data_IF_593081847255
#
_entry.id   IF_593081847255
#
_cell.length_a   1.000
_cell.length_b   1.000
_cell.length_c   1.000
_cell.angle_alpha   90.00
_cell.angle_beta   90.00
_cell.angle_gamma   90.00
#
_symmetry.space_group_name_H-M   'P 1'
#
loop_
_entity.id
_entity.type
_entity.pdbx_description
1 polymer ?
#
# COMPACT_ATOMS: atom_id res chain seq x y z
N UNK A 1 15.96 11.34 11.28
CA UNK A 1 14.93 10.19 9.87
C UNK A 1 15.06 11.35 9.07
N UNK A 2 15.20 11.04 7.88
CA UNK A 2 15.36 11.43 5.87
C UNK A 2 14.92 12.50 6.24
N UNK A 3 15.22 13.98 6.10
CA UNK A 3 14.10 15.00 5.59
C UNK A 3 13.15 14.98 5.15
N UNK A 4 13.60 13.80 3.53
CA UNK A 4 12.80 13.46 2.18
C UNK A 4 12.73 12.18 2.16
N UNK A 5 11.50 11.27 2.75
CA UNK A 5 12.28 9.96 2.37
C UNK A 5 10.62 9.20 2.24
N UNK A 6 10.64 7.91 1.43
CA UNK A 6 9.24 7.17 1.66
C UNK A 6 9.49 5.83 2.01
N UNK A 7 8.97 5.40 2.66
CA UNK A 7 8.70 4.29 4.07
C UNK A 7 7.78 3.17 3.45
N UNK A 8 7.88 1.84 3.29
CA UNK A 8 6.79 1.21 2.83
C UNK A 8 6.74 0.44 3.91
N UNK A 9 5.42 0.39 4.73
CA UNK A 9 5.49 -0.70 5.71
C UNK A 9 3.49 -1.52 5.84
N UNK A 10 3.55 -1.72 6.88
CA UNK A 10 2.44 -2.23 7.05
C UNK A 10 1.02 -1.47 7.52
N UNK A 11 -0.07 -1.76 8.03
CA UNK A 11 -1.21 -0.29 8.49
C UNK A 11 -0.64 -0.58 9.46
N UNK A 12 -0.09 -1.53 10.78
CA UNK A 12 0.26 -1.59 12.12
C UNK A 12 1.90 -0.40 12.04
N UNK A 13 2.92 -0.37 11.28
CA UNK A 13 3.71 0.71 10.64
C UNK A 13 3.43 1.81 10.52
N UNK A 14 2.21 1.84 9.43
CA UNK A 14 1.49 3.29 9.06
C UNK A 14 1.36 3.67 10.00
N UNK A 15 -0.04 3.61 10.83
CA UNK A 15 -0.31 3.73 12.32
C UNK A 15 0.57 4.11 13.64
N UNK A 16 1.48 3.38 13.29
CA UNK A 16 2.91 3.67 14.86
C UNK A 16 3.43 5.27 13.81
N UNK A 17 3.37 5.58 12.63
CA UNK A 17 4.33 6.31 12.43
C UNK A 17 3.65 7.89 12.63
N UNK A 18 1.89 7.61 11.93
CA UNK A 18 0.80 8.67 12.25
C UNK A 18 1.23 9.52 13.72
N UNK A 19 0.49 7.72 14.70
CA UNK A 19 0.93 8.40 15.77
C UNK A 19 2.07 9.17 16.72
N UNK A 20 3.48 9.03 16.74
CA UNK A 20 4.21 9.47 16.73
C UNK A 20 5.06 10.08 16.52
N UNK A 21 4.72 10.77 14.43
CA UNK A 21 5.23 11.74 14.32
C UNK A 21 4.82 13.61 14.44
N UNK A 22 5.49 14.39 14.75
CA UNK A 22 5.21 15.73 14.61
C UNK A 22 4.52 16.55 13.60
N UNK A 23 5.33 16.07 12.47
CA UNK A 23 5.20 15.53 10.57
C UNK A 23 3.99 15.58 10.29
N UNK A 24 3.10 16.38 8.83
CA UNK A 24 2.32 15.53 8.28
C UNK A 24 2.59 14.84 7.72
N UNK A 25 2.29 13.27 8.10
CA UNK A 25 2.27 12.04 6.73
C UNK A 25 1.59 12.01 5.96
N UNK A 26 1.89 11.39 5.04
CA UNK A 26 1.15 11.33 3.60
C UNK A 26 0.91 9.64 3.67
N UNK A 27 -0.50 9.28 3.69
CA UNK A 27 -0.48 7.65 3.70
C UNK A 27 -1.33 7.34 2.37
N UNK A 28 -0.24 6.78 1.76
CA UNK A 28 -1.08 5.77 0.20
C UNK A 28 -1.29 4.50 0.54
N UNK A 29 -2.12 4.18 0.62
CA UNK A 29 -2.80 2.79 0.16
C UNK A 29 -2.86 1.93 -1.32
N UNK A 30 -1.68 1.61 -1.53
CA UNK A 30 -1.80 0.42 -3.12
C UNK A 30 -2.24 -0.92 -3.10
N UNK A 31 -3.62 -1.03 -3.42
CA UNK A 31 -4.71 -1.86 -3.71
C UNK A 31 -4.30 -2.42 -4.97
N UNK A 32 -4.70 -3.94 -4.97
CA UNK A 32 -5.33 -5.01 -6.16
C UNK A 32 -5.76 -5.51 -5.96
N UNK A 33 -6.85 -5.53 -6.92
CA UNK A 33 -7.72 -7.32 -6.82
C UNK A 33 -6.61 -8.51 -6.30
N UNK A 34 -7.57 -8.77 -5.63
CA UNK A 34 -7.67 -10.60 -4.83
C UNK A 34 -6.71 -11.37 -6.63
N UNK A 35 -7.65 -11.70 -7.44
CA UNK A 35 -6.89 -12.23 -8.74
C UNK A 35 -5.79 -11.94 -9.48
N UNK A 36 -5.40 -10.80 -9.45
CA UNK A 36 -4.08 -9.97 -9.76
C UNK A 36 -3.14 -10.52 -9.11
N UNK A 37 -3.69 -10.40 -7.83
CA UNK A 37 -2.47 -10.88 -6.54
C UNK A 37 -1.82 -12.20 -6.71
N UNK A 38 -2.85 -13.31 -6.97
CA UNK A 38 -3.11 -14.42 -6.78
C UNK A 38 -2.14 -14.46 -8.19
N UNK A 39 -2.67 -14.22 -9.55
CA UNK A 39 -1.69 -14.45 -10.52
C UNK A 39 -0.36 -14.16 -10.48
N UNK A 40 -0.41 -13.03 -10.23
CA UNK A 40 1.30 -12.46 -10.10
C UNK A 40 2.26 -13.41 -9.20
N UNK A 41 1.63 -13.98 -7.47
CA UNK A 41 2.02 -15.00 -7.18
C UNK A 41 2.54 -15.85 -7.64
N UNK A 42 1.69 -16.64 -8.39
CA UNK A 42 1.72 -17.96 -8.81
C UNK A 42 2.94 -17.83 -10.15
N UNK A 43 2.98 -16.64 -10.93
CA UNK A 43 3.50 -16.47 -11.85
C UNK A 43 5.28 -15.90 -11.17
N UNK A 44 5.58 -15.54 -10.34
CA UNK A 44 6.58 -15.93 -9.70
C UNK A 44 6.89 -16.98 -9.27
N UNK A 45 6.03 -18.03 -9.30
CA UNK A 45 6.88 -19.23 -8.58
C UNK A 45 6.21 -20.03 -7.38
N UNK A 46 5.30 -19.34 -6.82
CA UNK A 46 4.80 -19.34 -5.36
C UNK A 46 3.71 -20.33 -5.83
N UNK A 47 4.01 -21.51 -4.35
CA UNK A 47 2.72 -22.84 -4.45
C UNK A 47 1.60 -21.73 -4.72
N UNK A 48 0.20 -22.87 -5.06
CA UNK A 48 -0.99 -22.13 -4.48
C UNK A 48 -1.50 -22.00 -3.41
N UNK A 49 -0.94 -23.29 -1.98
CA UNK A 49 -1.12 -23.06 -1.29
C UNK A 49 -0.96 -21.84 -0.48
N UNK A 50 0.46 -21.90 -0.66
CA UNK A 50 1.12 -20.94 0.02
C UNK A 50 0.46 -19.02 -0.57
N UNK A 51 -0.39 -18.94 -1.97
CA UNK A 51 -0.27 -17.97 -2.32
C UNK A 51 -1.59 -17.73 -1.49
N UNK A 52 -2.75 -18.59 -1.81
CA UNK A 52 -3.63 -18.53 -0.70
C UNK A 52 -3.72 -18.11 0.71
N UNK A 53 -2.71 -18.78 1.60
CA UNK A 53 -2.59 -18.52 2.83
C UNK A 53 -1.92 -17.06 2.63
N UNK A 54 -1.46 -16.11 1.75
CA UNK A 54 -1.10 -15.20 1.70
C UNK A 54 -1.92 -14.06 1.54
N UNK A 55 -2.80 -14.70 0.88
CA UNK A 55 -3.98 -13.95 0.17
C UNK A 55 -4.96 -13.53 1.22
N UNK A 56 -5.40 -14.39 2.13
CA UNK A 56 -6.23 -14.50 3.04
C UNK A 56 -5.39 -13.59 4.19
N UNK A 57 -4.05 -13.85 4.80
CA UNK A 57 -3.47 -13.10 5.48
C UNK A 57 -3.46 -11.70 5.01
N UNK A 58 -3.53 -11.08 4.28
CA UNK A 58 -3.15 -10.03 3.36
C UNK A 58 -4.60 -9.35 3.60
N UNK A 59 -5.57 -10.05 3.23
CA UNK A 59 -6.62 -9.22 3.44
C UNK A 59 -7.57 -9.18 4.59
N UNK A 60 -6.70 -9.89 5.46
CA UNK A 60 -7.03 -9.76 7.19
C UNK A 60 -5.98 -8.64 7.79
N UNK A 61 -5.08 -8.50 6.78
CA UNK A 61 -4.14 -7.26 7.95
C UNK A 61 -4.51 -5.76 7.10
N UNK A 62 -4.73 -5.94 5.64
CA UNK A 62 -4.90 -4.62 4.96
C UNK A 62 -6.56 -4.28 5.23
N UNK A 63 -7.04 -4.79 5.91
CA UNK A 63 -8.88 -4.45 5.96
C UNK A 63 -8.42 -2.87 5.93
N UNK A 64 -9.50 -2.26 5.85
CA UNK A 64 -9.28 -0.22 5.73
C UNK A 64 -9.69 0.04 7.20
N UNK A 65 -10.24 -1.06 8.17
CA UNK A 65 -11.01 -0.78 9.71
C UNK A 65 -9.26 -0.54 10.43
N UNK A 66 -8.41 -1.11 9.92
CA UNK A 66 -6.36 -1.26 10.52
C UNK A 66 -6.40 -0.17 10.15
N UNK A 67 -6.35 0.88 9.54
CA UNK A 67 -5.89 2.22 9.69
C UNK A 67 -6.62 3.13 10.18
N UNK A 68 -5.56 4.13 10.55
CA UNK A 68 -5.99 5.60 11.51
C UNK A 68 -6.31 6.61 10.41
N UNK A 69 -5.38 6.33 9.76
CA UNK A 69 -5.39 7.44 8.35
C UNK A 69 -4.74 7.03 7.01
N UNK A 70 -5.52 7.68 6.14
CA UNK A 70 -5.14 7.43 4.60
C UNK A 70 -5.58 8.04 3.57
N UNK A 71 -4.52 9.19 2.84
CA UNK A 71 -4.68 10.17 1.92
C UNK A 71 -5.07 10.27 1.06
N UNK A 72 -4.54 8.46 0.35
CA UNK A 72 -5.20 8.06 -1.22
C UNK A 72 -4.84 6.68 -1.61
N UNK A 73 -6.26 6.21 -1.73
CA UNK A 73 -6.02 4.98 -2.47
C UNK A 73 -5.74 4.69 -3.57
N UNK A 74 -4.68 4.45 -4.14
CA UNK A 74 -4.19 4.42 -5.38
C UNK A 74 -4.40 2.42 -5.86
N UNK A 75 -5.27 2.29 -6.83
CA UNK A 75 -5.31 0.93 -7.81
C UNK A 75 -4.25 0.58 -8.32
N UNK A 76 -3.77 -0.11 -8.35
CA UNK A 76 -2.27 -0.83 -9.58
C UNK A 76 -3.11 -1.70 -9.88
N UNK A 77 -4.09 -1.93 -11.41
CA UNK A 77 -4.45 -2.33 -12.14
C UNK A 77 -4.30 -1.75 -13.41
N UNK A 78 -3.52 -2.98 -13.98
CA UNK A 78 -2.85 -1.95 -15.40
C UNK A 78 -2.22 -1.26 -16.03
N UNK A 79 -1.84 -0.54 -14.78
CA UNK A 79 -1.36 0.86 -15.26
C UNK A 79 0.27 1.21 -15.40
N UNK A 80 0.81 1.61 -16.15
CA UNK A 80 2.27 1.63 -16.42
C UNK A 80 2.63 2.61 -14.74
N UNK A 81 3.55 1.74 -14.30
CA UNK A 81 4.35 2.03 -12.70
C UNK A 81 4.85 3.33 -12.20
N UNK A 82 4.93 4.44 -13.80
CA UNK A 82 5.19 6.19 -13.78
C UNK A 82 4.17 6.15 -13.38
N UNK A 83 2.67 6.36 -14.19
CA UNK A 83 1.02 6.91 -14.36
C UNK A 83 1.47 6.81 -12.88
N UNK A 84 1.54 5.33 -12.31
CA UNK A 84 0.99 5.15 -10.77
C UNK A 84 2.07 6.35 -9.73
N UNK A 85 3.43 6.70 -9.72
CA UNK A 85 4.47 7.36 -8.89
C UNK A 85 3.75 8.74 -9.75
N UNK A 86 3.38 9.10 -10.82
CA UNK A 86 3.48 10.96 -11.12
C UNK A 86 1.81 11.02 -10.19
N UNK A 87 1.19 9.67 -10.32
CA UNK A 87 0.07 10.13 -9.57
C UNK A 87 0.06 10.20 -8.05
N UNK A 88 0.64 9.45 -7.37
CA UNK A 88 1.27 9.79 -6.05
C UNK A 88 1.55 11.30 -5.81
N UNK A 89 2.77 11.34 -6.73
CA UNK A 89 3.65 12.57 -6.49
C UNK A 89 2.55 13.85 -6.42
N UNK A 90 1.43 13.53 -7.55
CA UNK A 90 0.86 14.85 -7.91
C UNK A 90 0.22 15.17 -6.81
N UNK A 91 -0.88 13.88 -5.92
CA UNK A 91 -1.75 14.20 -4.86
C UNK A 91 -0.96 14.72 -3.52
N UNK A 92 0.61 14.25 -3.34
CA UNK A 92 1.49 14.66 -1.91
C UNK A 92 1.04 15.95 -2.99
N UNK A 93 1.64 16.29 -3.65
CA UNK A 93 1.75 17.92 -3.97
C UNK A 93 1.04 18.89 -3.52
N UNK A 94 -0.25 18.57 -4.12
CA UNK A 94 -1.47 19.06 -3.45
C UNK A 94 -2.27 18.89 -2.41
N UNK A 95 -2.27 17.91 -1.37
CA UNK A 95 -2.17 18.14 0.00
C UNK A 95 -2.67 19.32 0.67
N UNK A 96 -3.52 19.38 1.38
CA UNK A 96 -3.76 20.80 2.15
C UNK A 96 -3.04 20.33 3.80
#
# INVERSE_FOLDING_TARGET
MCEKGVVVVDPNGANAIVKNSEKNIFVVLVHSKRDTRMNRMINRGDSLEKSQRRIKNDEKIFDLKHFTKIDLLLENEDKNLNILASTIHEAYMHRK
#
